data_IF_001280444289
#
_entry.id   IF_001280444289
#
_cell.length_a   1.000
_cell.length_b   1.000
_cell.length_c   1.000
_cell.angle_alpha   90.00
_cell.angle_beta   90.00
_cell.angle_gamma   90.00
#
_symmetry.space_group_name_H-M   'P 1'
#
loop_
_entity.id
_entity.type
_entity.pdbx_description
1 polymer ?
#
# COMPACT_ATOMS: atom_id res chain seq x y z
N UNK A 1 -8.38 -54.69 -22.86
CA UNK A 1 -9.45 -53.47 -22.45
C UNK A 1 -7.96 -52.99 -21.31
N UNK A 2 -7.20 -51.95 -21.56
CA UNK A 2 -6.19 -51.20 -21.00
C UNK A 2 -6.50 -49.64 -20.61
N UNK A 3 -6.43 -49.78 -19.58
CA UNK A 3 -6.63 -48.31 -19.05
C UNK A 3 -5.36 -47.09 -18.76
N UNK A 4 -5.80 -46.10 -19.18
CA UNK A 4 -4.65 -45.50 -19.81
C UNK A 4 -4.48 -44.57 -18.13
N UNK A 5 -3.43 -44.40 -17.49
CA UNK A 5 -2.92 -43.89 -16.09
C UNK A 5 -2.88 -42.19 -16.47
N UNK A 6 -3.94 -41.66 -16.31
CA UNK A 6 -4.02 -40.41 -15.65
C UNK A 6 -2.51 -39.92 -15.24
N UNK A 7 -1.20 -39.37 -15.85
CA UNK A 7 -1.01 -37.78 -15.32
C UNK A 7 -0.67 -37.08 -14.49
N UNK A 8 -0.56 -37.16 -13.56
CA UNK A 8 -0.92 -35.73 -12.58
C UNK A 8 0.31 -34.91 -13.09
N UNK A 9 -0.70 -33.95 -13.98
CA UNK A 9 -0.06 -32.44 -14.30
C UNK A 9 -0.06 -31.44 -13.23
N UNK A 10 0.94 -31.54 -12.47
CA UNK A 10 1.58 -30.91 -11.59
C UNK A 10 1.75 -29.63 -12.07
N UNK A 11 0.86 -28.58 -12.45
CA UNK A 11 1.09 -27.04 -12.82
C UNK A 11 1.40 -26.39 -11.31
N UNK A 12 2.64 -26.59 -11.33
CA UNK A 12 3.44 -25.92 -10.67
C UNK A 12 3.30 -24.25 -11.33
N UNK A 13 2.69 -23.56 -11.12
CA UNK A 13 2.36 -21.95 -11.44
C UNK A 13 3.61 -21.40 -11.37
N UNK A 14 4.55 -21.11 -12.04
CA UNK A 14 6.14 -20.70 -12.02
C UNK A 14 5.49 -19.40 -12.59
N UNK A 15 5.50 -18.27 -11.78
CA UNK A 15 5.25 -17.14 -12.05
C UNK A 15 6.34 -16.69 -12.84
N UNK A 16 6.22 -15.71 -14.00
CA UNK A 16 7.14 -16.06 -15.17
C UNK A 16 8.34 -15.21 -14.64
N UNK A 17 9.79 -14.89 -14.52
CA UNK A 17 10.77 -14.33 -14.32
C UNK A 17 10.67 -13.01 -14.65
N UNK A 18 10.04 -12.53 -15.89
CA UNK A 18 9.81 -11.18 -16.20
C UNK A 18 8.66 -10.26 -15.51
N UNK A 19 7.77 -11.16 -15.07
CA UNK A 19 6.78 -10.55 -13.96
C UNK A 19 7.32 -9.54 -12.72
N UNK A 20 8.29 -10.54 -12.21
CA UNK A 20 8.75 -10.47 -11.03
C UNK A 20 9.87 -9.54 -11.46
N UNK A 21 10.82 -8.91 -12.41
CA UNK A 21 11.84 -8.25 -12.96
C UNK A 21 11.14 -6.86 -12.96
N UNK A 22 10.09 -7.00 -13.58
CA UNK A 22 9.21 -5.53 -13.97
C UNK A 22 9.24 -5.46 -12.70
N UNK A 23 8.36 -5.90 -12.07
CA UNK A 23 7.91 -5.42 -10.36
C UNK A 23 9.25 -4.87 -9.26
N UNK A 24 9.89 -5.19 -9.61
CA UNK A 24 10.84 -4.70 -8.66
C UNK A 24 11.51 -3.30 -9.31
N UNK A 25 11.79 -3.19 -10.74
CA UNK A 25 11.90 -1.87 -11.31
C UNK A 25 10.50 -0.91 -10.87
N UNK A 26 9.52 -1.26 -11.12
CA UNK A 26 8.19 -0.33 -10.52
C UNK A 26 8.24 0.23 -9.59
N UNK A 27 8.91 -0.59 -8.25
CA UNK A 27 9.19 -0.63 -6.73
C UNK A 27 9.88 0.52 -7.02
N UNK A 28 10.91 0.27 -7.14
CA UNK A 28 12.42 1.59 -7.87
C UNK A 28 12.00 2.41 -8.14
N UNK A 29 11.71 3.04 -9.27
CA UNK A 29 10.86 4.03 -9.71
C UNK A 29 10.27 4.89 -9.07
N UNK A 30 9.21 4.01 -8.36
CA UNK A 30 8.05 4.46 -7.37
C UNK A 30 8.70 5.11 -5.97
N UNK A 31 9.99 4.53 -5.76
CA UNK A 31 10.59 4.73 -4.61
C UNK A 31 11.54 6.05 -4.93
N UNK A 32 11.71 5.88 -6.18
CA UNK A 32 12.31 7.80 -6.45
C UNK A 32 12.09 8.45 -6.87
N UNK A 33 10.22 8.63 -7.45
CA UNK A 33 9.57 9.43 -7.70
C UNK A 33 8.91 10.52 -6.48
N UNK A 34 8.42 9.37 -5.30
CA UNK A 34 7.74 9.81 -4.39
C UNK A 34 8.46 11.01 -3.77
N UNK A 35 7.36 12.03 -3.32
CA UNK A 35 7.74 13.25 -2.68
C UNK A 35 7.24 12.53 -1.20
N UNK A 36 8.88 12.49 -0.31
CA UNK A 36 8.63 12.45 1.15
C UNK A 36 8.23 13.93 1.52
N UNK A 37 7.98 15.11 1.64
CA UNK A 37 7.72 15.94 2.01
C UNK A 37 6.31 15.94 1.96
N UNK A 38 5.35 15.47 0.89
CA UNK A 38 4.07 15.08 1.01
C UNK A 38 3.43 14.29 1.66
N UNK A 39 4.37 13.02 2.03
CA UNK A 39 3.86 12.39 3.31
C UNK A 39 4.37 12.43 4.77
N UNK A 40 5.27 13.28 5.40
CA UNK A 40 5.74 13.85 6.49
C UNK A 40 5.60 15.58 6.59
N UNK A 41 5.39 15.76 7.92
CA UNK A 41 4.36 15.17 8.71
C UNK A 41 3.17 14.67 7.86
N UNK A 42 2.44 13.73 8.37
CA UNK A 42 0.91 13.04 7.75
C UNK A 42 0.04 14.62 7.73
N UNK A 43 -1.24 15.09 7.00
CA UNK A 43 -2.03 15.69 6.97
C UNK A 43 -2.71 16.01 8.42
N UNK A 44 -2.37 15.79 9.67
CA UNK A 44 -2.96 15.76 10.59
C UNK A 44 -3.93 17.23 10.71
N UNK A 45 -3.80 18.41 10.67
CA UNK A 45 -4.47 19.35 10.41
C UNK A 45 -5.28 19.39 9.11
N UNK A 46 -5.81 18.42 8.20
CA UNK A 46 -6.60 18.30 7.45
C UNK A 46 -6.97 16.70 7.42
N UNK A 47 -8.15 16.76 8.21
CA UNK A 47 -8.73 15.47 8.59
C UNK A 47 -9.94 15.32 7.85
N UNK A 48 -10.59 16.44 6.60
CA UNK A 48 -11.60 16.14 5.87
C UNK A 48 -10.24 15.79 4.36
N UNK A 49 -9.60 16.11 4.00
CA UNK A 49 -8.87 15.36 3.21
C UNK A 49 -8.85 13.65 3.30
N UNK A 50 -8.38 13.10 4.76
CA UNK A 50 -7.89 12.13 4.90
C UNK A 50 -9.61 11.15 5.19
N UNK A 51 -10.50 11.81 5.38
CA UNK A 51 -11.50 11.12 5.01
C UNK A 51 -12.29 10.73 3.75
N UNK A 52 -11.94 11.86 3.16
CA UNK A 52 -12.17 11.56 1.76
C UNK A 52 -11.23 10.66 0.98
N UNK A 53 -9.96 10.33 1.28
CA UNK A 53 -9.29 9.70 0.78
C UNK A 53 -9.46 8.14 1.30
N UNK A 54 -10.10 7.98 2.83
CA UNK A 54 -10.15 6.87 3.59
C UNK A 54 -11.73 6.21 2.42
N UNK A 55 -13.05 7.39 2.05
CA UNK A 55 -14.15 6.67 1.40
C UNK A 55 -13.91 6.07 0.71
N UNK A 56 -12.86 7.02 -0.28
CA UNK A 56 -12.18 6.75 -1.77
C UNK A 56 -11.47 4.99 -1.93
N UNK A 57 -10.59 4.57 -0.85
CA UNK A 57 -10.17 3.33 -0.38
C UNK A 57 -11.13 2.65 -0.03
N UNK A 58 -12.16 2.83 0.95
CA UNK A 58 -12.91 1.81 1.50
C UNK A 58 -14.20 1.63 0.52
N UNK A 59 -13.69 0.64 -0.07
CA UNK A 59 -14.94 -0.28 -1.16
C UNK A 59 -16.15 -1.26 -0.02
N UNK A 60 -15.28 -1.61 0.96
CA UNK A 60 -15.97 -2.56 1.78
C UNK A 60 -16.07 -1.77 2.98
N UNK A 61 -16.76 -1.80 3.94
CA UNK A 61 -16.64 -1.06 5.53
C UNK A 61 -15.87 -2.18 6.62
N UNK A 62 -14.39 -1.38 6.42
CA UNK A 62 -13.47 -1.88 7.60
C UNK A 62 -14.26 -2.74 8.71
N UNK A 63 -13.97 -3.82 9.13
CA UNK A 63 -14.20 -4.68 10.48
C UNK A 63 -13.37 -4.56 11.29
N UNK A 64 -12.05 -3.40 11.10
CA UNK A 64 -11.03 -3.53 11.98
C UNK A 64 -10.60 -1.97 12.11
N UNK A 65 -10.19 -1.22 13.26
CA UNK A 65 -9.30 -0.16 13.45
C UNK A 65 -8.51 0.07 12.21
N UNK A 66 -8.14 1.27 11.80
CA UNK A 66 -7.17 1.51 11.22
C UNK A 66 -5.64 1.56 11.81
N UNK A 67 -4.57 0.94 11.45
CA UNK A 67 -3.03 0.88 12.16
C UNK A 67 -2.30 2.29 10.92
N UNK A 68 -1.32 3.14 11.89
CA UNK A 68 -0.61 3.80 10.89
C UNK A 68 -0.48 3.37 9.73
N UNK A 69 0.47 2.36 9.93
CA UNK A 69 0.83 1.97 8.79
C UNK A 69 -0.49 2.01 7.68
N UNK A 70 -1.88 1.54 8.13
CA UNK A 70 -2.59 1.36 6.97
C UNK A 70 -2.52 2.63 6.44
N UNK A 71 -3.24 3.81 7.23
CA UNK A 71 -3.08 5.39 6.38
C UNK A 71 -1.37 5.59 5.87
N UNK A 72 -0.40 4.99 5.86
CA UNK A 72 0.42 5.32 5.81
C UNK A 72 0.64 4.89 4.06
N UNK A 73 0.13 3.45 3.61
CA UNK A 73 0.15 3.27 2.58
C UNK A 73 -1.30 3.79 2.11
N UNK A 74 -2.51 4.38 2.84
CA UNK A 74 -2.91 4.89 1.70
C UNK A 74 -2.62 6.59 1.21
N UNK A 75 -1.79 6.95 1.94
CA UNK A 75 -1.20 8.25 1.96
C UNK A 75 -0.05 8.41 0.35
N UNK A 76 0.53 7.23 0.96
CA UNK A 76 1.69 6.95 -0.66
C UNK A 76 1.29 6.39 -1.65
N UNK A 77 -0.61 6.18 -1.59
CA UNK A 77 -1.18 5.72 -2.74
C UNK A 77 -1.12 6.80 -3.47
N UNK A 78 -1.82 7.91 -2.59
CA UNK A 78 -2.59 9.12 -3.09
C UNK A 78 -1.16 9.82 -3.89
N UNK A 79 -0.18 9.94 -2.99
CA UNK A 79 1.24 10.49 -3.96
C UNK A 79 2.09 10.13 -5.14
N UNK A 80 1.67 8.75 -5.04
CA UNK A 80 1.47 7.53 -6.08
C UNK A 80 0.77 7.76 -7.58
N UNK A 81 -0.47 8.16 -7.06
CA UNK A 81 -1.77 8.31 -7.87
C UNK A 81 -1.37 10.13 -8.77
N UNK A 82 -0.77 10.70 -8.26
CA UNK A 82 -0.52 11.95 -9.01
C UNK A 82 0.66 11.61 -10.05
N UNK A 83 1.33 10.83 -10.40
CA UNK A 83 2.20 10.52 -11.23
C UNK A 83 1.91 10.26 -12.26
N UNK A 84 0.43 10.06 -13.21
CA UNK A 84 0.27 9.42 -14.03
C UNK A 84 0.61 7.78 -14.83
N UNK A 85 1.33 7.20 -13.87
CA UNK A 85 1.71 5.93 -14.30
C UNK A 85 0.72 4.76 -13.51
N UNK A 86 -0.07 4.01 -13.76
CA UNK A 86 -1.40 3.15 -13.25
C UNK A 86 -0.32 2.17 -11.92
N UNK A 87 0.18 2.44 -10.96
CA UNK A 87 0.98 1.57 -10.12
C UNK A 87 0.00 0.74 -9.47
N UNK A 88 0.20 -1.13 -9.80
CA UNK A 88 -0.67 -1.86 -8.79
C UNK A 88 -0.56 -1.88 -7.65
N UNK A 89 -1.54 -1.82 -6.95
CA UNK A 89 -1.55 -1.64 -5.47
C UNK A 89 -0.57 -2.63 -4.34
N UNK A 90 -0.06 -3.40 -5.03
CA UNK A 90 0.87 -4.80 -4.64
C UNK A 90 2.72 -4.18 -4.50
N UNK A 91 2.56 -2.77 -5.88
CA UNK A 91 3.94 -2.42 -6.03
C UNK A 91 3.91 -1.07 -5.13
N UNK A 92 2.60 -0.66 -4.67
CA UNK A 92 2.56 0.79 -3.53
C UNK A 92 2.62 -0.18 -2.25
N UNK A 93 2.45 -1.04 -2.07
CA UNK A 93 2.39 -1.52 -0.75
C UNK A 93 4.01 -1.58 -0.41
N UNK A 94 4.81 -2.46 -1.59
CA UNK A 94 6.14 -2.63 -1.01
C UNK A 94 7.05 -1.78 -0.95
N UNK A 95 6.60 -0.34 -1.57
CA UNK A 95 7.47 1.10 -1.58
C UNK A 95 6.70 1.52 -0.25
N UNK A 96 5.74 1.57 0.04
CA UNK A 96 4.93 1.65 1.15
C UNK A 96 5.58 0.95 2.36
N UNK A 97 6.08 -0.42 2.81
CA UNK A 97 6.82 -0.61 3.76
C UNK A 97 8.31 -0.71 3.40
N UNK A 98 8.71 -0.07 2.81
CA UNK A 98 10.17 0.15 2.10
C UNK A 98 10.96 1.51 2.80
N UNK A 99 9.21 2.26 2.62
CA UNK A 99 9.58 3.58 3.02
C UNK A 99 9.38 3.77 4.94
N UNK A 100 8.63 3.06 4.97
CA UNK A 100 8.22 3.07 6.48
C UNK A 100 9.21 2.38 7.85
N UNK A 101 9.55 1.18 7.14
CA UNK A 101 10.94 0.64 7.93
C UNK A 101 12.13 1.93 7.79
N UNK A 102 12.52 2.74 6.81
CA UNK A 102 13.05 3.53 6.49
C UNK A 102 13.18 4.95 7.58
N UNK A 103 11.56 5.07 8.33
CA UNK A 103 10.56 6.13 8.85
C UNK A 103 11.71 6.16 10.03
N UNK A 104 11.32 7.33 10.69
CA UNK A 104 12.11 8.13 12.20
C UNK A 104 11.16 7.29 13.10
N UNK A 105 11.39 6.98 14.15
CA UNK A 105 10.35 7.15 15.08
C UNK A 105 9.22 7.77 15.71
N UNK A 106 9.77 9.17 15.09
CA UNK A 106 8.97 10.30 15.10
C UNK A 106 7.83 10.39 14.33
N UNK A 107 8.52 10.14 13.00
CA UNK A 107 7.49 9.87 11.85
C UNK A 107 6.42 8.53 11.70
N UNK A 108 6.59 7.60 12.13
CA UNK A 108 5.88 6.53 12.45
C UNK A 108 4.60 6.94 14.16
N UNK A 109 5.14 7.46 14.99
CA UNK A 109 4.54 8.02 15.97
C UNK A 109 3.52 9.11 15.63
N UNK A 110 3.95 9.87 14.30
CA UNK A 110 2.52 10.95 14.09
C UNK A 110 1.56 10.17 13.13
N UNK A 111 1.94 9.03 12.33
CA UNK A 111 0.94 8.16 11.70
C UNK A 111 0.19 7.42 12.99
N UNK A 112 0.74 6.97 14.24
CA UNK A 112 -0.16 6.51 15.35
C UNK A 112 -1.08 7.37 15.61
N UNK A 113 -0.68 8.24 16.07
CA UNK A 113 -1.60 9.11 16.61
C UNK A 113 -2.84 9.71 15.69
N UNK A 114 -2.32 9.69 14.51
CA UNK A 114 -3.20 10.14 13.00
C UNK A 114 -4.00 9.07 13.27
N UNK A 115 -3.61 7.73 13.53
CA UNK A 115 -4.88 6.76 13.42
C UNK A 115 -5.84 6.60 14.84
N UNK A 116 -5.27 7.08 15.91
CA UNK A 116 -6.05 7.39 17.21
C UNK A 116 -7.47 8.35 16.88
N UNK A 117 -6.82 9.44 15.89
CA UNK A 117 -8.09 10.26 15.81
C UNK A 117 -8.84 10.03 14.38
N UNK A 118 -8.52 9.24 13.68
CA UNK A 118 -9.71 8.56 12.75
C UNK A 118 -10.35 7.33 13.65
N UNK A 119 -9.81 6.57 14.39
CA UNK A 119 -10.36 5.98 14.72
C UNK A 119 -11.74 5.81 15.92
N UNK A 120 -11.43 7.19 16.59
CA UNK A 120 -12.23 7.84 17.55
C UNK A 120 -13.62 8.35 16.76
N UNK A 121 -13.02 9.34 15.65
CA UNK A 121 -14.04 9.49 14.91
C UNK A 121 -15.20 8.94 13.97
N UNK A 122 -14.89 7.45 14.04
CA UNK A 122 -15.42 6.33 13.50
C UNK A 122 -16.34 5.83 14.48
N UNK A 123 -16.65 5.78 15.65
CA UNK A 123 -17.26 5.25 17.05
C UNK A 123 -18.75 6.38 17.07
#
# INVERSE_FOLDING_TARGET
MSRPINSLNNNSSSIPIHSLSNRRRRVRNLLASINMARIFPPFMNNIRRIRTLLSHNDRRPRRRPYHGFDLFVIIVSEEASNQNEEQDYYTIRIAANFLWRRSTRIQRQDYIRLAQVVNQNRR
#
